data_IF_623354402219
#
_entry.id   IF_623354402219
#
_cell.length_a   1.000
_cell.length_b   1.000
_cell.length_c   1.000
_cell.angle_alpha   90.00
_cell.angle_beta   90.00
_cell.angle_gamma   90.00
#
_symmetry.space_group_name_H-M   'P 1'
#
loop_
_entity.id
_entity.type
_entity.pdbx_description
1 polymer ?
#
# COMPACT_ATOMS: atom_id res chain seq x y z
N UNK A 1 -9.79 -1.04 19.31
CA UNK A 1 -9.07 0.35 18.24
C UNK A 1 -7.26 -0.04 18.67
N UNK A 2 -6.93 -0.77 17.26
CA UNK A 2 -5.86 -0.96 17.53
C UNK A 2 -4.75 -0.02 16.90
N UNK A 3 -4.25 0.25 17.95
CA UNK A 3 -3.36 1.40 18.25
C UNK A 3 -1.75 0.93 17.51
N UNK A 4 -1.05 1.17 16.78
CA UNK A 4 0.35 1.08 16.25
C UNK A 4 0.68 -0.18 15.55
N UNK A 5 -0.32 -0.59 14.63
CA UNK A 5 -0.34 -1.32 13.99
C UNK A 5 1.15 -0.72 12.43
N UNK A 6 1.96 -2.06 11.99
CA UNK A 6 3.05 -1.88 11.55
C UNK A 6 2.84 -2.99 10.59
N UNK A 7 3.16 -2.86 9.27
CA UNK A 7 3.22 -3.81 8.23
C UNK A 7 5.11 -3.33 7.53
N UNK A 8 4.92 -4.17 6.79
CA UNK A 8 5.93 -4.65 5.64
C UNK A 8 5.45 -4.98 4.71
N UNK A 9 6.46 -4.89 2.94
CA UNK A 9 6.08 -5.30 1.78
C UNK A 9 7.34 -6.44 1.36
N UNK A 10 6.95 -7.54 1.19
CA UNK A 10 7.64 -8.59 0.78
C UNK A 10 7.80 -8.00 -0.95
N UNK A 11 9.45 -8.20 -1.40
CA UNK A 11 9.85 -8.13 -2.35
C UNK A 11 10.61 -8.92 -2.77
N UNK A 12 11.22 -8.82 -3.73
CA UNK A 12 12.35 -10.16 -4.56
C UNK A 12 13.69 -9.77 -3.76
N UNK A 13 13.67 -8.83 -3.39
CA UNK A 13 15.32 -8.07 -2.52
C UNK A 13 14.77 -8.33 -1.48
N UNK A 14 13.64 -8.71 -0.57
CA UNK A 14 13.29 -8.87 0.71
C UNK A 14 12.19 -8.18 1.27
N UNK A 15 12.00 -8.44 2.47
CA UNK A 15 10.89 -7.47 3.21
C UNK A 15 11.41 -6.12 3.40
N UNK A 16 11.10 -5.45 3.37
CA UNK A 16 11.42 -3.62 3.48
C UNK A 16 11.23 -3.69 5.19
N UNK A 17 11.40 -2.18 5.62
CA UNK A 17 11.26 -1.71 6.52
C UNK A 17 9.44 -1.91 7.09
N UNK A 18 9.51 -1.75 8.22
CA UNK A 18 8.23 -1.82 8.68
C UNK A 18 7.85 -0.55 8.84
N UNK A 19 6.82 -0.26 8.63
CA UNK A 19 6.45 1.26 8.50
C UNK A 19 4.43 1.36 9.13
N UNK A 20 4.27 2.36 9.74
CA UNK A 20 3.20 2.18 10.45
C UNK A 20 1.59 2.48 9.09
N UNK A 21 0.54 1.85 9.28
CA UNK A 21 -0.50 2.36 8.47
C UNK A 21 -1.75 3.17 9.76
N UNK A 22 -1.33 4.40 9.13
CA UNK A 22 -2.39 5.53 9.94
C UNK A 22 -3.54 6.19 9.44
N UNK A 23 -4.14 5.23 8.56
CA UNK A 23 -5.20 4.90 8.12
C UNK A 23 -6.36 4.72 8.91
N UNK A 24 -7.03 5.96 9.22
CA UNK A 24 -8.29 5.44 10.60
C UNK A 24 -9.59 4.64 9.55
N UNK A 25 -9.41 3.50 9.22
CA UNK A 25 -10.07 2.68 8.76
C UNK A 25 -10.69 2.08 9.64
N UNK A 26 -12.12 2.26 10.23
CA UNK A 26 -12.93 1.05 10.48
C UNK A 26 -12.84 -0.14 9.83
N UNK A 27 -12.59 -1.09 11.13
CA UNK A 27 -12.55 -2.32 10.48
C UNK A 27 -13.95 -2.94 9.71
N UNK A 28 -13.56 -3.29 8.53
CA UNK A 28 -14.77 -3.27 7.19
C UNK A 28 -14.75 -2.48 6.38
N UNK A 29 -14.47 -0.87 6.26
CA UNK A 29 -14.03 -0.25 5.18
C UNK A 29 -13.07 -0.67 4.44
N UNK A 30 -13.14 -1.67 3.15
CA UNK A 30 -11.99 -1.73 2.42
C UNK A 30 -11.23 -0.01 2.32
N UNK A 31 -10.16 -0.07 2.36
CA UNK A 31 -9.37 1.09 1.77
C UNK A 31 -9.91 1.18 0.38
N UNK A 32 -10.87 1.38 0.26
CA UNK A 32 -12.34 1.09 -1.34
C UNK A 32 -10.88 0.74 -2.58
N UNK A 33 -11.54 -0.84 -2.75
CA UNK A 33 -10.62 -0.54 -3.53
C UNK A 33 -10.19 0.16 -4.49
N UNK A 34 -11.00 1.21 -5.10
CA UNK A 34 -10.07 2.19 -5.70
C UNK A 34 -9.10 3.31 -5.18
N UNK A 35 -9.36 3.45 -3.77
CA UNK A 35 -7.98 4.45 -2.93
C UNK A 35 -6.85 3.07 -2.98
N UNK A 36 -6.87 2.05 -3.00
CA UNK A 36 -5.59 1.35 -3.20
C UNK A 36 -5.00 0.99 -4.58
N UNK A 37 -6.28 0.80 -5.43
CA UNK A 37 -5.94 0.99 -7.00
C UNK A 37 -5.29 2.07 -7.23
N UNK A 38 -5.78 2.91 -7.09
CA UNK A 38 -4.79 4.23 -7.48
C UNK A 38 -3.46 4.56 -6.53
N UNK A 39 -3.04 4.02 -5.30
CA UNK A 39 -2.25 4.34 -4.84
C UNK A 39 -1.02 3.15 -5.59
N UNK A 40 -1.51 2.13 -5.71
CA UNK A 40 -0.93 1.58 -6.53
C UNK A 40 -0.65 1.34 -8.17
N UNK A 41 -1.26 2.48 -8.47
CA UNK A 41 -1.24 3.40 -9.72
C UNK A 41 0.03 3.95 -10.30
N UNK A 42 0.14 4.80 -8.96
CA UNK A 42 1.07 6.24 -8.76
C UNK A 42 2.26 5.36 -8.57
N UNK A 43 2.28 4.34 -7.60
CA UNK A 43 3.98 4.21 -6.98
C UNK A 43 4.45 3.24 -8.29
N UNK A 44 2.97 2.41 -9.48
CA UNK A 44 3.63 1.91 -10.43
C UNK A 44 4.47 2.65 -11.47
N UNK A 45 3.61 4.00 -11.78
CA UNK A 45 3.46 4.66 -12.98
C UNK A 45 5.47 4.52 -13.35
N UNK A 46 6.23 4.90 -12.50
CA UNK A 46 7.37 4.47 -13.11
C UNK A 46 8.35 3.41 -13.57
N UNK A 47 7.19 2.30 -13.03
CA UNK A 47 7.70 1.02 -13.76
C UNK A 47 7.20 0.20 -14.65
N UNK A 48 5.85 0.85 -14.97
CA UNK A 48 4.78 0.67 -16.26
C UNK A 48 4.96 1.21 -17.42
N UNK A 49 6.43 2.06 -17.59
CA UNK A 49 7.09 2.55 -19.03
C UNK A 49 5.75 2.85 -20.09
N UNK A 50 6.15 3.81 -20.76
CA UNK A 50 5.32 4.23 -21.87
C UNK A 50 5.83 2.76 -22.75
N UNK A 51 4.15 1.89 -22.98
CA UNK A 51 4.45 0.90 -23.55
C UNK A 51 3.52 1.63 -24.88
N UNK A 52 4.68 1.33 -26.48
CA UNK A 52 4.69 1.69 -27.80
C UNK A 52 3.45 0.84 -28.49
#
# INVERSE_FOLDING_TARGET
MYDNIVTSVRTSDGDTDDFSIKIGLHQGSALSHYFFALAMDEVTSDIQGDIP
#
